data_IF_507586465558
#
_entry.id   IF_507586465558
#
_cell.length_a   1.000
_cell.length_b   1.000
_cell.length_c   1.000
_cell.angle_alpha   90.00
_cell.angle_beta   90.00
_cell.angle_gamma   90.00
#
_symmetry.space_group_name_H-M   'P 1'
#
loop_
_entity.id
_entity.type
_entity.pdbx_description
1 polymer ?
#
# COMPACT_ATOMS: atom_id res chain seq x y z
N UNK A 1 24.51 -6.60 -2.63
CA UNK A 1 24.15 -5.32 -3.03
C UNK A 1 22.61 -5.54 -2.61
N UNK A 2 21.66 -5.59 -1.77
CA UNK A 2 21.17 -5.67 -1.14
C UNK A 2 20.69 -4.47 0.09
N UNK A 3 20.23 -3.76 0.22
CA UNK A 3 19.39 -2.50 1.19
C UNK A 3 20.17 -1.96 2.23
N UNK A 4 21.01 -2.06 2.40
CA UNK A 4 22.19 -1.59 2.98
C UNK A 4 22.47 -0.21 3.59
N UNK A 5 21.49 0.66 3.39
CA UNK A 5 21.65 1.83 3.65
C UNK A 5 20.04 2.82 4.46
N UNK A 6 19.86 2.54 5.51
CA UNK A 6 18.48 3.25 6.19
C UNK A 6 18.22 4.56 5.35
N UNK A 7 16.93 4.58 4.80
CA UNK A 7 16.57 5.77 4.13
C UNK A 7 15.55 6.25 2.91
N UNK A 8 15.60 4.83 2.38
CA UNK A 8 14.42 4.87 1.24
C UNK A 8 13.43 4.18 1.49
N UNK A 9 11.90 4.78 1.35
CA UNK A 9 11.06 4.52 1.39
C UNK A 9 10.91 3.26 -0.04
N UNK A 10 10.49 2.72 0.36
CA UNK A 10 10.08 1.20 -1.08
C UNK A 10 8.55 1.17 -0.83
N UNK A 11 7.72 0.89 -1.87
CA UNK A 11 6.27 0.43 -2.18
C UNK A 11 6.56 -1.17 -2.18
N UNK A 12 5.71 -1.99 -1.87
CA UNK A 12 5.95 -3.74 -2.09
C UNK A 12 4.06 -3.68 -1.81
N UNK A 13 3.53 -5.05 -2.54
CA UNK A 13 2.47 -6.04 -2.43
C UNK A 13 2.95 -6.94 -1.21
N UNK A 14 2.02 -7.50 -0.21
CA UNK A 14 1.86 -8.49 0.84
C UNK A 14 0.92 -9.22 0.69
N UNK A 15 1.61 -11.14 0.46
CA UNK A 15 0.45 -11.76 -0.06
C UNK A 15 0.31 -12.20 1.45
N UNK A 16 -0.93 -12.11 2.38
CA UNK A 16 -1.12 -13.27 3.32
C UNK A 16 -1.86 -14.30 3.33
N UNK A 17 -0.81 -15.39 2.70
CA UNK A 17 -1.06 -16.59 3.19
C UNK A 17 -2.10 -17.37 4.33
N UNK A 18 -3.70 -17.04 4.33
CA UNK A 18 -3.90 -17.41 5.52
C UNK A 18 -3.94 -18.92 5.36
N UNK A 19 -3.20 -19.95 6.04
CA UNK A 19 -3.56 -21.39 5.81
C UNK A 19 -4.74 -22.25 6.59
N UNK A 20 -5.86 -21.15 6.13
CA UNK A 20 -7.03 -22.10 7.15
C UNK A 20 -7.86 -22.30 5.94
N UNK A 21 -8.39 -23.60 5.38
CA UNK A 21 -8.81 -23.99 4.48
C UNK A 21 -10.56 -23.50 3.80
N UNK A 22 -10.91 -21.73 4.01
CA UNK A 22 -12.36 -21.64 4.07
C UNK A 22 -12.11 -20.12 2.88
N UNK A 23 -11.73 -19.28 2.91
CA UNK A 23 -11.57 -18.47 2.46
C UNK A 23 -10.51 -17.84 1.50
N UNK A 24 -10.03 -18.21 0.22
CA UNK A 24 -8.79 -17.63 -0.19
C UNK A 24 -9.64 -15.97 -0.62
N UNK A 25 -9.10 -15.42 0.52
CA UNK A 25 -9.19 -13.62 0.23
C UNK A 25 -7.79 -13.61 -0.46
N UNK A 26 -7.30 -13.20 -1.41
CA UNK A 26 -6.22 -13.09 -1.97
C UNK A 26 -5.94 -11.53 -1.35
N UNK A 27 -5.36 -11.16 -0.23
CA UNK A 27 -5.27 -10.21 0.70
C UNK A 27 -4.07 -9.70 0.42
N UNK A 28 -3.61 -9.37 -0.92
CA UNK A 28 -2.75 -8.33 -1.17
C UNK A 28 -2.93 -6.95 -0.63
N UNK A 29 -1.84 -6.73 -0.40
CA UNK A 29 -2.02 -5.52 0.73
C UNK A 29 -0.81 -4.41 -0.36
N UNK A 30 -1.08 -3.53 -0.71
CA UNK A 30 -0.56 -2.21 -0.46
C UNK A 30 0.23 -1.78 0.83
N UNK A 31 1.75 -1.79 0.62
CA UNK A 31 2.48 -1.64 1.69
C UNK A 31 3.43 -0.32 1.75
N UNK A 32 3.58 0.04 2.25
CA UNK A 32 4.82 1.48 2.45
C UNK A 32 6.08 1.09 3.22
N UNK A 33 6.87 0.66 3.31
CA UNK A 33 8.27 0.62 4.37
C UNK A 33 9.38 1.53 4.26
N UNK A 34 9.20 2.09 5.04
CA UNK A 34 9.95 3.36 5.76
C UNK A 34 10.44 3.50 6.89
N UNK A 35 11.74 3.96 7.43
CA UNK A 35 12.59 3.92 8.49
C UNK A 35 12.79 2.62 9.05
N UNK A 36 12.72 1.47 8.55
CA UNK A 36 12.49 0.22 9.28
C UNK A 36 10.71 -0.43 9.81
N UNK A 37 9.53 0.20 9.35
CA UNK A 37 8.55 0.13 9.90
C UNK A 37 8.15 -0.38 8.55
N UNK A 38 6.55 -1.06 9.01
CA UNK A 38 5.84 -1.06 7.72
C UNK A 38 4.72 -0.99 7.75
N UNK A 39 3.92 -0.12 6.84
CA UNK A 39 2.88 0.64 6.72
C UNK A 39 2.39 0.16 5.87
N UNK A 40 0.99 0.03 6.24
CA UNK A 40 -0.45 -0.80 5.22
C UNK A 40 -0.69 0.60 4.43
N UNK A 41 -0.75 0.80 3.64
CA UNK A 41 -1.59 1.82 2.68
C UNK A 41 -3.31 1.66 3.12
N UNK A 42 -4.27 0.74 2.92
CA UNK A 42 -5.64 0.97 3.17
C UNK A 42 -5.13 1.71 4.62
N UNK A 43 -4.65 1.00 5.84
CA UNK A 43 -4.60 2.08 7.29
C UNK A 43 -4.74 3.50 7.20
N UNK A 44 -4.13 4.07 6.12
CA UNK A 44 -3.53 5.48 5.86
C UNK A 44 -4.52 6.30 4.97
N UNK A 45 -5.62 5.58 4.63
CA UNK A 45 -6.70 6.50 3.87
C UNK A 45 -7.50 6.10 5.09
N UNK A 46 -8.72 7.66 4.52
CA UNK A 46 -10.22 7.74 5.35
C UNK A 46 -10.90 5.83 4.70
N UNK A 47 -11.27 6.24 6.16
CA UNK A 47 -12.60 4.58 5.95
C UNK A 47 -13.51 4.49 5.06
N UNK A 48 -13.74 6.03 4.95
CA UNK A 48 -15.04 6.23 4.40
C UNK A 48 -14.79 5.91 2.49
N UNK A 49 -13.43 6.04 2.18
CA UNK A 49 -13.20 6.41 0.85
C UNK A 49 -13.53 5.95 -0.45
N UNK A 50 -14.34 4.57 -0.27
CA UNK A 50 -14.44 3.42 -0.65
C UNK A 50 -13.75 3.01 -1.70
N UNK A 51 -12.12 3.01 -1.43
CA UNK A 51 -10.98 2.64 -2.00
C UNK A 51 -10.37 1.31 -1.18
N UNK A 52 -10.06 0.27 -1.79
CA UNK A 52 -9.37 -0.50 -1.81
C UNK A 52 -7.90 -1.24 -2.56
N UNK A 53 -6.95 -0.47 -1.68
CA UNK A 53 -5.77 0.08 -2.15
C UNK A 53 -4.95 -1.87 -2.33
N UNK A 54 -4.71 -2.41 -3.34
CA UNK A 54 -4.31 -3.55 -4.09
C UNK A 54 -3.42 -3.61 -3.63
N UNK A 55 -2.00 -2.76 -4.71
CA UNK A 55 -1.00 -2.72 -5.28
C UNK A 55 -0.70 -0.98 -5.00
N UNK A 56 0.79 -1.20 -4.60
CA UNK A 56 1.49 0.34 -4.88
C UNK A 56 3.23 -0.26 -5.51
N UNK A 57 3.26 0.35 -6.53
CA UNK A 57 3.65 0.40 -7.48
C UNK A 57 5.31 1.45 -7.50
N UNK A 58 4.66 2.26 -7.75
CA UNK A 58 5.77 3.43 -7.10
C UNK A 58 5.76 4.52 -5.87
N UNK A 59 6.92 4.99 -5.77
CA UNK A 59 6.76 6.30 -5.09
C UNK A 59 7.49 7.24 -5.30
N UNK A 60 7.42 8.85 -5.28
CA UNK A 60 8.29 9.63 -5.58
C UNK A 60 8.91 10.58 -4.51
N UNK A 61 9.83 11.75 -5.01
CA UNK A 61 10.83 11.99 -3.91
C UNK A 61 9.75 13.01 -2.88
N UNK A 62 7.95 13.49 -3.24
CA UNK A 62 7.06 14.17 -2.04
C UNK A 62 6.57 12.98 -1.41
N UNK A 63 6.62 11.75 -1.77
CA UNK A 63 5.86 11.07 -0.97
C UNK A 63 4.79 10.51 -1.66
N UNK A 64 4.22 10.95 -2.78
CA UNK A 64 3.08 10.43 -3.20
C UNK A 64 3.19 9.07 -3.70
N UNK A 65 2.37 7.81 -3.86
CA UNK A 65 2.48 6.73 -3.84
C UNK A 65 1.54 6.46 -5.14
N UNK A 66 1.94 5.55 -6.43
CA UNK A 66 0.71 5.42 -7.32
C UNK A 66 0.83 3.82 -7.22
N UNK A 67 -0.19 3.44 -7.76
CA UNK A 67 -0.58 2.05 -8.26
C UNK A 67 -2.01 1.87 -8.50
N UNK A 68 -2.51 0.91 -8.37
CA UNK A 68 -3.85 0.25 -8.46
C UNK A 68 -4.69 -0.90 -7.32
N UNK A 69 -6.09 -0.29 -7.26
CA UNK A 69 -6.88 -1.41 -6.34
C UNK A 69 -8.29 -1.20 -6.69
N UNK A 70 -9.58 -1.40 -5.86
CA UNK A 70 -10.62 -0.97 -6.33
C UNK A 70 -11.49 0.37 -5.30
N UNK A 71 -11.96 1.23 -6.43
CA UNK A 71 -12.80 2.25 -6.39
C UNK A 71 -14.39 1.85 -6.31
N UNK A 72 -14.87 1.61 -5.37
CA UNK A 72 -16.48 0.84 -5.07
C UNK A 72 -16.50 -0.49 -5.93
N UNK A 73 -15.60 -1.32 -5.96
CA UNK A 73 -15.77 -2.59 -6.21
C UNK A 73 -15.15 -2.51 -8.13
N UNK A 74 -14.70 -1.33 -8.43
CA UNK A 74 -14.13 -1.57 -10.04
C UNK A 74 -12.42 -1.34 -9.64
N UNK A 75 -11.83 -1.71 -10.60
CA UNK A 75 -10.45 -1.87 -10.97
C UNK A 75 -10.07 -0.16 -11.48
N UNK A 76 -9.25 0.52 -10.60
CA UNK A 76 -8.66 1.78 -10.79
C UNK A 76 -7.53 1.76 -10.56
N UNK A 77 -6.76 2.88 -11.47
CA UNK A 77 -5.30 3.59 -10.72
C UNK A 77 -5.71 4.29 -9.62
N UNK A 78 -4.48 4.88 -8.95
CA UNK A 78 -4.45 5.69 -7.72
C UNK A 78 -3.36 6.60 -7.66
N UNK A 79 -3.20 7.35 -7.50
CA UNK A 79 -2.54 8.45 -6.57
C UNK A 79 -2.74 8.67 -4.91
N UNK A 80 -2.23 8.22 -4.19
CA UNK A 80 -2.42 8.67 -2.68
C UNK A 80 -0.66 9.68 -2.85
N UNK A 81 -1.61 10.82 -1.96
CA UNK A 81 -0.53 12.39 -1.70
C UNK A 81 -0.57 12.45 -0.21
N UNK A 82 0.54 12.45 0.51
CA UNK A 82 0.46 12.67 2.16
C UNK A 82 -0.28 14.06 1.98
N UNK A 83 -1.13 13.59 3.28
CA UNK A 83 -1.54 14.71 4.09
C UNK A 83 -0.75 15.64 4.76
N UNK A 84 -0.88 16.98 4.11
CA UNK A 84 0.04 18.04 5.74
C UNK A 84 -0.91 17.87 6.68
N UNK A 85 -0.22 17.83 7.92
CA UNK A 85 -0.68 17.90 9.14
C UNK A 85 -0.11 19.32 9.38
N UNK A 86 -0.93 20.21 9.44
CA UNK A 86 -0.72 21.71 10.30
C UNK A 86 -0.60 21.72 11.34
#
# INVERSE_FOLDING_TARGET
>A
PIDSVFGIAQVAYRKILSKDHKTYHNNEYAVLWEDGKLHYLNDLIPRDSSWDLICAEDINDAGQIVGWGLFRGEERGFVMTPMEVD
#
